data_IF_167505859680
#
_entry.id   IF_167505859680
#
_cell.length_a   1.000
_cell.length_b   1.000
_cell.length_c   1.000
_cell.angle_alpha   90.00
_cell.angle_beta   90.00
_cell.angle_gamma   90.00
#
_symmetry.space_group_name_H-M   'P 1'
#
loop_
_entity.id
_entity.type
_entity.pdbx_description
1 polymer ?
#
# COMPACT_ATOMS: atom_id res chain seq x y z
N UNK A 1 16.78 12.29 -13.01
CA UNK A 1 15.65 12.75 -14.30
C UNK A 1 14.86 13.63 -13.50
N UNK A 2 14.44 15.06 -14.63
CA UNK A 2 13.62 15.88 -14.26
C UNK A 2 11.90 15.71 -14.53
N UNK A 3 10.73 15.76 -14.13
CA UNK A 3 9.76 15.82 -14.41
C UNK A 3 8.85 17.14 -14.40
N UNK A 4 7.65 16.92 -15.00
CA UNK A 4 6.77 17.84 -15.03
C UNK A 4 5.70 17.11 -13.76
N UNK A 5 4.76 18.35 -13.34
CA UNK A 5 3.79 17.97 -12.18
C UNK A 5 3.15 16.82 -12.88
N UNK A 6 2.80 16.82 -14.12
CA UNK A 6 1.79 15.95 -14.36
C UNK A 6 2.21 14.41 -15.27
N UNK A 7 3.68 14.34 -14.84
CA UNK A 7 4.61 13.67 -15.13
C UNK A 7 4.89 12.72 -13.90
N UNK A 8 5.24 13.58 -12.75
CA UNK A 8 5.56 13.20 -11.37
C UNK A 8 4.08 12.71 -11.00
N UNK A 9 2.83 13.29 -10.57
CA UNK A 9 1.86 12.80 -10.77
C UNK A 9 1.68 11.30 -10.91
N UNK A 10 1.62 11.02 -12.32
CA UNK A 10 1.53 9.93 -12.79
C UNK A 10 2.43 9.25 -12.27
N UNK A 11 3.83 8.63 -12.16
CA UNK A 11 4.89 8.35 -11.74
C UNK A 11 4.46 7.97 -9.94
N UNK A 12 4.42 8.74 -9.67
CA UNK A 12 3.70 9.10 -8.07
C UNK A 12 2.17 8.17 -7.91
N UNK A 13 1.44 7.84 -8.43
CA UNK A 13 0.15 7.17 -8.71
C UNK A 13 -0.49 8.37 -7.94
N UNK A 14 -0.64 9.39 -7.87
CA UNK A 14 -1.17 10.59 -7.42
C UNK A 14 -1.79 11.67 -8.55
N UNK A 15 -2.93 12.39 -7.83
CA UNK A 15 -3.30 13.53 -8.52
C UNK A 15 -2.44 14.79 -8.96
N UNK A 16 -2.29 15.45 -9.68
CA UNK A 16 -1.70 17.06 -9.80
C UNK A 16 -1.96 17.96 -8.63
N UNK A 17 -3.26 17.40 -8.27
CA UNK A 17 -4.02 18.31 -6.96
C UNK A 17 -3.51 17.67 -5.53
N UNK A 18 -3.69 16.43 -5.56
CA UNK A 18 -2.40 16.15 -4.14
C UNK A 18 -1.08 16.24 -4.27
N UNK A 19 -0.20 16.54 -5.55
CA UNK A 19 1.01 17.20 -5.41
C UNK A 19 1.29 18.54 -4.80
N UNK A 20 0.21 19.33 -6.00
CA UNK A 20 -0.01 20.61 -5.48
C UNK A 20 -0.52 20.78 -3.85
N UNK A 21 -1.27 19.83 -3.36
CA UNK A 21 -1.75 20.29 -1.83
C UNK A 21 -0.08 19.99 -1.06
N UNK A 22 0.08 19.02 -1.16
CA UNK A 22 2.04 18.63 -0.48
C UNK A 22 3.32 19.73 -0.80
N UNK A 23 3.01 20.20 -1.91
CA UNK A 23 3.72 21.36 -2.10
C UNK A 23 3.62 22.80 -1.34
N UNK A 24 2.15 23.15 -1.27
CA UNK A 24 1.59 24.31 -0.59
C UNK A 24 1.71 24.21 0.75
N UNK A 25 1.63 23.08 1.38
CA UNK A 25 1.83 22.72 2.62
C UNK A 25 3.37 22.45 3.14
N UNK A 26 4.93 22.56 2.21
CA UNK A 26 6.06 22.92 2.17
C UNK A 26 6.51 21.37 2.46
N UNK A 27 5.90 20.65 2.17
CA UNK A 27 6.34 19.02 2.37
C UNK A 27 6.83 18.69 1.09
N UNK A 28 7.35 19.39 0.58
CA UNK A 28 7.45 18.78 -0.87
C UNK A 28 8.65 19.61 -1.21
N UNK A 29 10.31 19.63 -1.23
CA UNK A 29 10.97 20.77 -1.89
C UNK A 29 10.34 21.84 -3.15
N UNK A 30 10.85 22.84 -3.10
CA UNK A 30 10.58 23.96 -4.35
C UNK A 30 10.98 23.02 -5.37
N UNK A 31 10.07 23.09 -6.35
CA UNK A 31 10.23 22.75 -8.05
C UNK A 31 11.71 23.78 -8.50
N UNK A 32 12.35 23.19 -9.50
CA UNK A 32 13.28 24.08 -10.26
C UNK A 32 12.64 24.60 -11.27
N UNK A 33 12.57 26.44 -11.66
CA UNK A 33 12.08 26.74 -12.76
C UNK A 33 12.83 26.79 -13.97
N UNK A 34 12.22 25.81 -14.76
CA UNK A 34 12.23 26.65 -16.25
C UNK A 34 11.39 27.09 -17.36
N UNK A 35 11.53 28.84 -17.30
CA UNK A 35 10.33 29.19 -17.63
C UNK A 35 9.10 29.62 -16.79
N UNK A 36 8.26 29.04 -17.23
CA UNK A 36 6.91 29.10 -16.55
C UNK A 36 6.61 27.29 -15.94
N UNK A 37 7.47 26.84 -15.90
CA UNK A 37 7.34 25.34 -15.97
C UNK A 37 7.94 24.95 -14.79
N UNK A 38 7.14 24.11 -13.84
CA UNK A 38 7.72 23.81 -12.40
C UNK A 38 8.50 22.21 -12.68
N UNK A 39 9.73 21.85 -12.05
CA UNK A 39 10.43 20.20 -12.58
C UNK A 39 10.73 20.27 -11.36
N UNK A 40 10.56 19.22 -11.26
CA UNK A 40 10.59 17.84 -9.89
C UNK A 40 11.65 16.71 -10.08
N UNK A 41 12.74 16.87 -9.02
CA UNK A 41 13.46 15.50 -9.48
C UNK A 41 12.82 14.52 -8.35
N UNK A 42 14.23 13.41 -8.47
CA UNK A 42 13.94 12.07 -7.51
C UNK A 42 13.23 12.53 -6.59
N UNK A 43 13.89 13.26 -5.56
CA UNK A 43 13.81 13.64 -4.48
C UNK A 43 12.14 14.27 -4.22
N UNK A 44 11.57 14.52 -5.26
CA UNK A 44 10.36 14.73 -5.09
C UNK A 44 9.40 13.73 -5.49
N UNK A 45 9.93 12.96 -5.82
CA UNK A 45 9.03 11.33 -6.04
C UNK A 45 9.12 10.56 -5.30
N UNK A 46 10.46 10.46 -4.11
CA UNK A 46 10.85 8.80 -3.42
C UNK A 46 9.59 9.94 -2.37
N UNK A 47 9.51 11.09 -1.94
CA UNK A 47 8.67 11.66 -0.71
C UNK A 47 7.20 11.67 -1.19
N UNK A 48 6.59 11.74 -1.99
CA UNK A 48 5.28 11.18 -3.22
C UNK A 48 5.09 9.53 -2.27
N UNK A 49 5.76 9.00 -2.93
CA UNK A 49 6.26 7.69 -2.35
C UNK A 49 5.69 7.04 -1.19
N UNK A 50 6.88 7.73 -0.49
CA UNK A 50 6.82 7.49 1.11
C UNK A 50 5.43 7.68 1.61
N UNK A 51 4.91 8.90 1.19
CA UNK A 51 3.45 9.25 1.94
C UNK A 51 2.83 8.18 1.33
N UNK A 52 2.33 7.96 0.31
CA UNK A 52 1.60 6.61 -0.17
C UNK A 52 1.47 5.38 0.32
N UNK A 53 3.09 4.98 0.68
CA UNK A 53 3.36 3.62 1.62
C UNK A 53 2.75 4.13 3.24
N UNK A 54 3.10 5.59 3.75
CA UNK A 54 2.49 6.00 5.32
C UNK A 54 0.83 6.02 4.89
N UNK A 55 0.22 6.11 3.47
CA UNK A 55 -0.90 5.86 3.73
C UNK A 55 -1.92 3.97 4.02
N UNK A 56 -0.82 3.72 2.94
CA UNK A 56 -1.20 2.55 3.03
C UNK A 56 -1.56 1.68 4.30
N UNK A 57 -0.09 2.20 5.01
CA UNK A 57 -0.21 1.69 6.60
C UNK A 57 -1.62 2.39 7.59
N UNK A 58 -2.62 3.22 6.97
CA UNK A 58 -3.58 3.68 7.46
C UNK A 58 -3.38 4.74 8.41
N UNK A 59 -1.91 5.46 8.17
CA UNK A 59 -1.55 7.03 8.88
C UNK A 59 -2.44 7.75 8.44
N UNK A 60 -3.34 8.63 9.25
CA UNK A 60 -3.71 9.55 8.95
C UNK A 60 -3.13 10.67 8.50
N UNK A 61 -3.51 11.51 7.63
CA UNK A 61 -2.55 12.64 7.02
C UNK A 61 -1.88 13.46 7.94
N UNK A 62 -2.87 13.98 9.27
CA UNK A 62 -2.12 14.74 10.11
C UNK A 62 -0.66 14.11 10.62
N UNK A 63 -0.81 12.60 10.79
CA UNK A 63 0.33 11.82 11.19
C UNK A 63 1.59 12.10 10.49
N UNK A 64 1.01 11.76 8.91
CA UNK A 64 1.57 11.96 7.82
C UNK A 64 2.97 13.35 7.39
N UNK A 65 1.56 14.38 7.90
CA UNK A 65 2.44 15.81 7.75
C UNK A 65 3.18 16.12 8.91
N UNK A 66 3.20 15.63 10.11
CA UNK A 66 4.22 15.46 11.39
C UNK A 66 5.28 15.05 10.76
N UNK A 67 4.99 13.33 10.56
CA UNK A 67 5.91 12.72 10.32
C UNK A 67 7.13 13.45 8.71
N UNK A 68 6.70 13.87 7.83
CA UNK A 68 7.53 14.68 6.88
C UNK A 68 8.27 15.80 6.78
N UNK A 69 7.28 16.36 8.21
CA UNK A 69 7.95 17.36 8.66
C UNK A 69 9.32 17.38 9.12
N UNK A 70 9.66 16.02 9.91
CA UNK A 70 10.98 15.60 10.55
C UNK A 70 12.02 15.31 9.59
N UNK A 71 11.43 15.22 8.37
CA UNK A 71 12.66 15.06 7.37
C UNK A 71 12.99 16.06 6.46
N UNK A 72 14.28 16.54 6.42
CA UNK A 72 14.91 17.72 6.12
C UNK A 72 14.17 17.87 4.86
N UNK A 73 14.10 19.13 3.93
CA UNK A 73 13.30 18.98 2.54
C UNK A 73 14.40 18.48 1.71
N UNK A 74 15.87 18.67 1.78
CA UNK A 74 16.76 18.21 0.94
C UNK A 74 17.45 16.81 0.89
N UNK A 75 16.41 16.26 2.01
CA UNK A 75 16.93 14.92 1.86
C UNK A 75 16.93 13.91 0.71
N UNK A 76 18.15 13.16 0.74
CA UNK A 76 18.42 12.34 -0.64
C UNK A 76 17.59 11.50 -0.36
N UNK A 77 16.99 11.17 -2.67
CA UNK A 77 15.73 10.00 -2.93
C UNK A 77 16.30 8.40 -1.96
N UNK A 78 17.79 8.54 -1.89
CA UNK A 78 18.10 7.17 -1.55
C UNK A 78 17.35 6.87 0.02
N UNK A 79 17.74 8.07 1.03
CA UNK A 79 17.05 8.26 2.26
C UNK A 79 15.94 8.00 2.31
N UNK A 80 14.99 8.68 1.60
CA UNK A 80 14.10 8.27 1.77
C UNK A 80 13.25 6.68 1.19
N UNK A 81 13.66 6.50 0.36
CA UNK A 81 13.69 4.77 -0.32
C UNK A 81 14.00 3.73 0.41
N UNK A 82 15.23 4.44 1.23
CA UNK A 82 15.21 3.49 2.17
C UNK A 82 14.55 3.13 3.50
N UNK A 83 14.17 4.17 3.77
CA UNK A 83 12.91 4.44 4.86
C UNK A 83 11.48 3.95 4.72
N UNK A 84 11.16 3.79 2.81
CA UNK A 84 9.89 3.37 2.81
C UNK A 84 10.16 1.95 2.60
N UNK A 85 11.78 1.18 2.28
CA UNK A 85 11.92 -0.31 2.24
C UNK A 85 11.31 -0.80 3.68
N UNK A 86 12.12 0.27 4.55
CA UNK A 86 11.61 -0.38 6.03
C UNK A 86 10.08 -0.60 6.71
N UNK A 87 9.34 -0.07 5.49
CA UNK A 87 7.99 0.40 5.91
C UNK A 87 7.60 -1.28 5.22
N UNK A 88 7.81 -1.57 4.13
CA UNK A 88 7.04 -2.45 3.19
C UNK A 88 6.98 -4.01 3.47
N UNK A 89 7.86 -4.39 4.77
CA UNK A 89 7.10 -5.85 5.41
C UNK A 89 5.60 -5.65 5.83
N UNK A 90 5.49 -4.32 6.08
CA UNK A 90 4.09 -3.94 7.22
C UNK A 90 2.96 -3.22 6.25
N UNK A 91 3.32 -2.91 5.25
CA UNK A 91 2.24 -1.99 4.36
C UNK A 91 1.36 -2.79 3.47
N UNK A 92 0.33 -2.87 3.90
CA UNK A 92 -0.48 -3.78 3.26
C UNK A 92 -0.44 -3.67 1.86
N UNK A 93 -0.33 -4.65 1.02
CA UNK A 93 -0.33 -4.54 -0.88
C UNK A 93 -1.49 -4.04 -1.13
N UNK A 94 -1.81 -2.90 -1.67
CA UNK A 94 -2.80 -2.01 -2.47
C UNK A 94 -3.48 -3.08 -3.55
N UNK A 95 -4.88 -3.23 -3.21
CA UNK A 95 -5.40 -4.30 -3.96
C UNK A 95 -5.33 -3.54 -5.47
N UNK A 96 -5.58 -4.02 -6.84
CA UNK A 96 -5.89 -3.50 -7.62
C UNK A 96 -7.02 -4.11 -8.63
N UNK A 97 -8.01 -3.23 -9.27
CA UNK A 97 -8.91 -3.09 -10.09
C UNK A 97 -8.50 -4.06 -11.07
N UNK A 98 -8.73 -5.15 -12.08
CA UNK A 98 -7.89 -5.62 -13.34
C UNK A 98 -9.12 -6.16 -13.70
N UNK A 99 -9.22 -5.92 -15.25
CA UNK A 99 -9.87 -6.69 -16.20
C UNK A 99 -9.32 -8.09 -16.40
N UNK A 100 -10.07 -8.96 -17.23
CA UNK A 100 -10.07 -10.86 -17.23
C UNK A 100 -8.76 -10.40 -18.15
N UNK A 101 -8.31 -9.89 -19.04
CA UNK A 101 -7.01 -9.95 -20.09
C UNK A 101 -6.34 -9.39 -18.89
N UNK A 102 -5.91 -8.45 -18.35
CA UNK A 102 -5.17 -7.94 -17.59
C UNK A 102 -4.81 -8.78 -16.35
N UNK A 103 -5.62 -9.37 -15.71
CA UNK A 103 -5.51 -10.62 -14.98
C UNK A 103 -4.73 -11.43 -15.19
N UNK A 104 -5.08 -12.08 -16.75
CA UNK A 104 -4.48 -13.25 -17.35
C UNK A 104 -2.68 -13.11 -17.43
N UNK A 105 -2.57 -11.77 -17.58
CA UNK A 105 -1.46 -10.80 -18.28
C UNK A 105 -0.60 -10.69 -16.70
N UNK A 106 -1.38 -10.68 -15.82
CA UNK A 106 -0.36 -10.58 -14.67
C UNK A 106 -0.46 -11.78 -13.88
N UNK A 107 -0.72 -12.63 -14.37
CA UNK A 107 -0.58 -13.95 -13.57
C UNK A 107 0.68 -15.04 -14.68
N UNK A 108 0.43 -14.56 -16.18
CA UNK A 108 1.63 -14.91 -16.62
C UNK A 108 0.82 -15.97 -17.45
N UNK A 109 -0.32 -16.64 -17.11
CA UNK A 109 -0.73 -17.54 -17.75
C UNK A 109 -2.91 -17.12 -18.45
N UNK A 110 -3.03 -18.11 -18.86
CA UNK A 110 -4.28 -18.03 -19.04
C UNK A 110 -5.11 -18.68 -17.87
N UNK A 111 -5.68 -18.21 -16.90
CA UNK A 111 -6.55 -18.78 -15.49
C UNK A 111 -7.80 -18.65 -16.33
N UNK A 112 -8.19 -20.66 -16.35
CA UNK A 112 -9.55 -20.58 -16.67
C UNK A 112 -10.66 -20.36 -15.36
N UNK A 113 -12.06 -20.65 -15.99
CA UNK A 113 -12.44 -20.70 -14.53
C UNK A 113 -12.89 -21.54 -13.36
N UNK A 114 -11.95 -22.60 -13.49
CA UNK A 114 -11.86 -23.20 -12.17
C UNK A 114 -10.79 -22.40 -11.37
N UNK A 115 -10.01 -22.45 -12.22
CA UNK A 115 -8.82 -21.52 -11.42
C UNK A 115 -9.03 -20.46 -10.51
N UNK A 116 -10.24 -19.21 -11.86
CA UNK A 116 -10.63 -18.28 -10.85
C UNK A 116 -11.55 -18.73 -9.60
N UNK A 117 -12.19 -19.64 -9.43
CA UNK A 117 -12.96 -20.02 -8.69
C UNK A 117 -12.08 -20.25 -7.57
N UNK A 118 -10.91 -20.95 -7.81
CA UNK A 118 -9.78 -21.52 -6.37
C UNK A 118 -9.61 -20.42 -6.13
N UNK A 119 -8.50 -19.28 -6.47
CA UNK A 119 -8.03 -17.83 -6.24
C UNK A 119 -9.28 -17.24 -5.40
N UNK A 120 -10.24 -17.42 -5.86
CA UNK A 120 -11.38 -16.67 -4.98
C UNK A 120 -11.59 -17.10 -4.09
N UNK A 121 -11.29 -18.93 -3.56
CA UNK A 121 -11.22 -19.03 -3.01
C UNK A 121 -10.40 -19.14 -1.78
N UNK A 122 -9.02 -18.63 -2.40
CA UNK A 122 -8.13 -18.67 -1.52
C UNK A 122 -7.80 -16.84 -0.93
N UNK A 123 -8.80 -16.63 -1.21
CA UNK A 123 -8.79 -14.75 -1.02
C UNK A 123 -7.94 -14.02 -1.68
N UNK A 124 -7.65 -14.54 -2.90
CA UNK A 124 -6.71 -13.89 -3.48
C UNK A 124 -6.88 -12.97 -4.88
N UNK A 125 -8.10 -13.12 -4.85
CA UNK A 125 -9.38 -12.56 -5.85
C UNK A 125 -10.75 -12.10 -5.26
N UNK A 126 -11.44 -11.17 -5.37
CA UNK A 126 -12.58 -10.92 -5.38
C UNK A 126 -13.25 -10.29 -6.38
N UNK A 127 -14.27 -10.97 -7.24
CA UNK A 127 -14.77 -10.39 -8.11
C UNK A 127 -15.97 -9.26 -7.80
N UNK A 128 -15.87 -7.85 -8.40
CA UNK A 128 -16.47 -6.94 -7.97
C UNK A 128 -17.58 -6.57 -8.79
N UNK A 129 -17.58 -6.70 -10.14
CA UNK A 129 -18.17 -6.55 -11.48
C UNK A 129 -18.40 -7.91 -12.39
N UNK A 130 -19.16 -7.83 -13.07
CA UNK A 130 -18.82 -8.89 -14.66
C UNK A 130 -17.57 -8.72 -15.30
N UNK A 131 -16.79 -7.84 -15.18
CA UNK A 131 -15.72 -6.62 -16.00
C UNK A 131 -14.19 -6.67 -14.84
N UNK A 132 -14.81 -6.42 -13.80
CA UNK A 132 -13.62 -5.91 -12.87
C UNK A 132 -13.63 -7.26 -11.89
N UNK A 133 -12.01 -7.53 -11.59
CA UNK A 133 -11.84 -8.48 -10.30
C UNK A 133 -10.60 -7.54 -10.13
N UNK A 134 -10.84 -7.25 -8.60
CA UNK A 134 -10.09 -6.80 -7.29
C UNK A 134 -8.86 -8.10 -6.81
N UNK A 135 -7.54 -7.53 -7.47
CA UNK A 135 -6.55 -8.65 -6.94
C UNK A 135 -6.23 -7.91 -5.44
N UNK A 136 -6.56 -8.76 -4.24
CA UNK A 136 -6.17 -8.54 -2.90
C UNK A 136 -4.64 -8.33 -2.82
N UNK A 137 -3.97 -9.50 -3.00
CA UNK A 137 -3.07 -10.06 -2.99
C UNK A 137 -2.13 -9.36 -4.53
N UNK A 138 -1.46 -8.40 -5.23
CA UNK A 138 -0.85 -8.29 -6.74
C UNK A 138 0.05 -9.43 -6.51
N UNK A 139 1.17 -9.29 -5.67
CA UNK A 139 2.77 -10.01 -5.62
C UNK A 139 2.49 -11.20 -4.90
N UNK A 140 1.55 -11.95 -5.11
CA UNK A 140 1.02 -13.44 -4.82
C UNK A 140 0.38 -14.20 -6.23
N UNK A 141 -0.02 -12.84 -6.64
CA UNK A 141 -0.60 -13.22 -7.97
C UNK A 141 -0.39 -14.67 -8.60
N UNK A 142 0.97 -14.40 -9.18
CA UNK A 142 1.42 -15.72 -9.83
C UNK A 142 1.90 -16.71 -9.16
N UNK A 143 2.08 -16.91 -8.21
CA UNK A 143 2.15 -17.82 -6.82
C UNK A 143 0.86 -18.65 -6.69
N UNK A 144 -0.10 -17.98 -6.76
CA UNK A 144 -0.98 -18.44 -6.36
C UNK A 144 -2.35 -19.03 -7.31
N UNK A 145 -1.77 -18.49 -8.37
CA UNK A 145 -2.13 -19.35 -9.57
C UNK A 145 -1.80 -20.68 -10.13
N UNK A 146 0.01 -20.77 -9.44
CA UNK A 146 0.25 -21.68 -10.16
C UNK A 146 -0.27 -23.06 -8.75
N UNK A 147 -0.68 -22.72 -7.26
CA UNK A 147 -0.95 -23.46 -6.52
C UNK A 147 -2.45 -23.62 -6.57
N UNK A 148 -3.05 -23.17 -7.28
CA UNK A 148 -4.63 -23.43 -7.55
C UNK A 148 -4.45 -24.17 -8.57
N UNK A 149 -3.69 -24.92 -9.37
CA UNK A 149 -3.85 -25.73 -10.44
C UNK A 149 -3.33 -27.17 -9.70
N UNK A 150 -2.86 -26.92 -8.97
CA UNK A 150 -2.75 -28.35 -7.07
C UNK A 150 -3.73 -29.36 -7.49
N UNK A 151 -3.79 -30.52 -7.33
CA UNK A 151 -4.97 -31.36 -7.33
C UNK A 151 -5.25 -31.40 -5.71
N UNK A 152 -5.47 -30.10 -5.18
CA UNK A 152 -6.56 -30.07 -3.77
C UNK A 152 -8.16 -30.01 -4.07
N UNK A 153 -8.90 -31.05 -3.40
CA UNK A 153 -10.34 -30.33 -3.75
C UNK A 153 -10.73 -29.01 -2.92
N UNK A 154 -11.11 -28.44 -3.71
CA UNK A 154 -11.77 -27.12 -3.51
C UNK A 154 -12.63 -26.73 -2.10
N UNK A 155 -13.34 -27.21 -1.57
CA UNK A 155 -13.83 -27.35 0.05
C UNK A 155 -12.52 -27.63 1.02
N UNK A 156 -11.22 -27.94 0.59
CA UNK A 156 -10.26 -28.09 1.57
C UNK A 156 -9.56 -27.15 1.30
N UNK A 157 -9.59 -26.20 0.43
CA UNK A 157 -8.97 -25.19 0.05
C UNK A 157 -9.65 -23.96 1.23
N UNK A 158 -11.12 -24.02 0.86
CA UNK A 158 -12.09 -23.42 1.63
C UNK A 158 -12.03 -23.34 3.30
N UNK A 159 -11.60 -24.80 3.52
CA UNK A 159 -11.64 -25.11 4.76
C UNK A 159 -10.37 -24.62 5.33
N UNK A 160 -9.27 -24.49 4.85
CA UNK A 160 -7.76 -24.04 5.23
C UNK A 160 -7.88 -22.80 5.06
N UNK A 161 -8.25 -21.38 4.19
CA UNK A 161 -8.76 -19.97 4.59
C UNK A 161 -9.29 -20.37 5.54
N UNK A 162 -10.30 -20.32 5.93
CA UNK A 162 -11.26 -20.19 6.81
C UNK A 162 -10.59 -20.25 8.12
N UNK A 163 -10.11 -21.43 8.24
CA UNK A 163 -9.67 -21.74 9.44
C UNK A 163 -7.57 -20.57 9.55
N UNK A 164 -7.64 -20.16 8.48
CA UNK A 164 -6.22 -19.26 9.16
C UNK A 164 -6.57 -17.90 9.19
N UNK A 165 -8.08 -17.82 8.36
CA UNK A 165 -8.47 -16.02 8.41
C UNK A 165 -9.12 -15.95 9.84
N UNK A 166 -9.71 -16.93 10.71
CA UNK A 166 -10.85 -17.12 11.93
C UNK A 166 -8.95 -16.98 13.00
N UNK A 167 -7.72 -17.95 12.82
CA UNK A 167 -7.26 -17.40 14.07
C UNK A 167 -5.97 -16.58 13.70
N UNK A 168 -5.90 -15.15 12.10
CA UNK A 168 -5.16 -14.59 12.49
C UNK A 168 -6.08 -13.21 12.91
N UNK A 169 -7.50 -13.11 12.52
CA UNK A 169 -8.63 -12.25 13.11
C UNK A 169 -8.26 -12.40 14.57
N UNK A 170 -8.58 -13.69 15.13
CA UNK A 170 -7.84 -13.47 16.91
C UNK A 170 -6.57 -13.05 16.94
N UNK A 171 -5.73 -13.59 16.48
CA UNK A 171 -4.47 -13.03 17.06
C UNK A 171 -4.20 -11.64 16.68
N UNK A 172 -5.25 -10.88 15.49
CA UNK A 172 -4.93 -9.17 15.50
C UNK A 172 -5.68 -8.67 16.48
N UNK A 173 -7.13 -9.17 17.30
CA UNK A 173 -7.12 -8.74 18.20
C UNK A 173 -7.43 -8.40 19.44
N UNK A 174 -6.16 -9.62 19.71
CA UNK A 174 -5.29 -10.13 21.06
C UNK A 174 -4.75 -8.96 20.98
N UNK A 175 -3.55 -8.55 19.68
CA UNK A 175 -2.05 -7.63 19.48
C UNK A 175 -3.41 -6.58 19.80
N UNK A 176 -4.35 -6.33 19.18
CA UNK A 176 -5.13 -4.36 19.71
C UNK A 176 -5.09 -4.57 20.78
N UNK A 177 -5.51 -4.99 21.76
CA UNK A 177 -6.03 -5.12 22.92
C UNK A 177 -4.55 -4.81 23.79
N UNK A 178 -3.95 -5.87 23.27
CA UNK A 178 -2.20 -5.64 24.32
C UNK A 178 -1.73 -4.21 24.30
N UNK A 179 -1.98 -3.56 22.99
CA UNK A 179 -1.87 -1.81 22.31
C UNK A 179 -2.58 -1.35 23.14
N UNK A 180 -3.76 -1.38 23.18
CA UNK A 180 -4.90 -0.71 23.62
C UNK A 180 -4.52 -0.35 25.35
N UNK A 181 -4.68 -1.62 26.14
CA UNK A 181 -3.67 -1.48 27.60
C UNK A 181 -2.45 -1.00 27.82
N UNK A 182 -1.52 -1.02 26.92
CA UNK A 182 0.03 -0.64 27.25
C UNK A 182 0.00 0.61 26.75
N UNK A 183 -0.73 0.77 25.88
CA UNK A 183 -0.29 2.54 25.13
C UNK A 183 -1.13 3.71 25.10
N UNK A 184 -2.52 3.07 24.53
CA UNK A 184 -3.39 4.07 24.46
C UNK A 184 -4.04 4.38 25.82
N UNK A 185 -4.45 3.41 26.82
CA UNK A 185 -5.33 3.54 27.88
C UNK A 185 -4.58 4.17 28.99
N UNK A 186 -3.17 4.30 29.72
CA UNK A 186 -1.83 4.84 30.24
C UNK A 186 -1.82 6.40 29.82
N UNK A 187 -1.94 6.36 28.09
CA UNK A 187 -1.23 7.92 27.53
C UNK A 187 -2.88 8.91 27.83
N UNK A 188 -3.98 8.47 27.92
CA UNK A 188 -5.14 8.89 27.98
C UNK A 188 -5.47 9.20 29.68
N UNK A 189 -5.40 8.42 30.38
CA UNK A 189 -5.09 8.06 31.53
C UNK A 189 -4.45 9.19 32.58
N UNK A 190 -2.90 9.13 32.11
CA UNK A 190 -1.61 9.79 32.87
C UNK A 190 -1.24 11.32 32.43
N UNK A 191 -1.90 11.32 31.31
CA UNK A 191 -2.10 12.72 30.96
C UNK A 191 -0.46 13.36 30.13
N UNK A 192 -0.73 13.14 28.57
CA UNK A 192 0.52 13.50 27.56
C UNK A 192 2.00 13.32 28.35
N UNK A 193 2.76 12.26 29.11
CA UNK A 193 4.09 12.17 28.97
C UNK A 193 4.42 10.99 28.24
N UNK A 194 4.75 10.60 27.45
CA UNK A 194 5.22 9.70 26.23
C UNK A 194 6.73 9.41 27.33
N UNK A 195 6.84 7.88 27.37
CA UNK A 195 7.99 7.50 27.75
C UNK A 195 9.38 8.51 26.87
N UNK A 196 10.82 8.05 27.41
CA UNK A 196 11.57 8.91 26.23
C UNK A 196 12.77 7.23 26.08
#
# INVERSE_FOLDING_TARGET
MELTVDELASRAGVTVRTVRFYAGRGLLPPPKLRGRTGLYGPDHLARLELVRELQSLGLTLASIEKHLQRIPLDAPAEDLALQRALLSPWAPEQPEDLDRHELDRRAGRHLDDETIKRLEALGVIEQISADVIRVVSPALLGISAELAELPMPLDTLIASHEAVDRHTTALAAELQQVFQDTVVRPYREGGRRCPG
#
